data_IF_052932726628
#
_entry.id   IF_052932726628
#
_cell.length_a   1.000
_cell.length_b   1.000
_cell.length_c   1.000
_cell.angle_alpha   90.00
_cell.angle_beta   90.00
_cell.angle_gamma   90.00
#
_symmetry.space_group_name_H-M   'P 1'
#
loop_
_entity.id
_entity.type
_entity.pdbx_description
1 polymer ?
#
# COMPACT_ATOMS: atom_id res chain seq x y z
N UNK A 1 14.54 8.85 -20.80
CA UNK A 1 13.28 7.98 -20.43
C UNK A 1 12.59 8.09 -19.17
N UNK A 2 11.47 8.61 -19.42
CA UNK A 2 11.08 8.86 -17.85
C UNK A 2 9.28 7.40 -18.22
N UNK A 3 9.26 6.99 -17.23
CA UNK A 3 8.03 5.65 -17.95
C UNK A 3 7.14 6.15 -16.30
N UNK A 4 5.95 6.19 -16.43
CA UNK A 4 4.98 6.44 -15.37
C UNK A 4 4.45 4.76 -15.49
N UNK A 5 4.76 4.41 -14.06
CA UNK A 5 4.18 3.09 -13.94
C UNK A 5 2.19 2.83 -13.36
N UNK A 6 2.23 3.91 -13.42
CA UNK A 6 0.70 3.93 -12.72
C UNK A 6 -0.07 4.31 -13.84
N UNK A 7 0.66 5.10 -15.03
CA UNK A 7 -0.19 5.05 -16.30
C UNK A 7 0.07 3.63 -17.30
N UNK A 8 1.13 3.04 -17.28
CA UNK A 8 2.15 2.40 -18.54
C UNK A 8 1.88 0.98 -17.93
N UNK A 9 1.66 0.31 -18.54
CA UNK A 9 1.77 -1.33 -18.51
C UNK A 9 3.33 -1.90 -18.51
N UNK A 10 4.14 -1.71 -17.90
CA UNK A 10 5.28 -2.34 -17.99
C UNK A 10 5.90 -3.49 -18.97
N UNK A 11 6.89 -4.01 -19.39
CA UNK A 11 7.41 -5.30 -20.14
C UNK A 11 6.56 -6.73 -19.12
N UNK A 12 6.81 -7.76 -19.85
CA UNK A 12 6.48 -9.41 -18.84
C UNK A 12 8.14 -9.08 -18.22
N UNK A 13 7.83 -9.86 -16.85
CA UNK A 13 9.12 -10.40 -15.93
C UNK A 13 8.59 -11.56 -15.23
N UNK A 14 9.37 -12.08 -14.62
CA UNK A 14 9.25 -13.17 -13.63
C UNK A 14 9.19 -12.21 -12.14
N UNK A 15 9.89 -11.05 -11.95
CA UNK A 15 10.12 -10.17 -10.96
C UNK A 15 10.16 -9.28 -11.19
N UNK A 16 9.47 -8.19 -10.11
CA UNK A 16 9.69 -6.81 -10.14
C UNK A 16 10.22 -6.21 -8.98
N UNK A 17 11.32 -5.31 -9.05
CA UNK A 17 11.55 -4.68 -7.83
C UNK A 17 11.07 -3.08 -7.89
N UNK A 18 10.28 -2.89 -6.87
CA UNK A 18 9.83 -1.92 -6.71
C UNK A 18 10.11 -1.25 -5.81
N UNK A 19 11.57 -1.07 -5.18
CA UNK A 19 12.27 -0.66 -3.84
C UNK A 19 12.22 0.92 -3.69
N UNK A 20 11.73 1.49 -2.47
CA UNK A 20 11.47 3.02 -2.06
C UNK A 20 10.71 3.52 -3.33
N UNK A 21 10.18 2.96 -3.90
CA UNK A 21 9.00 3.79 -4.69
C UNK A 21 7.68 3.89 -4.11
N UNK A 22 6.61 2.59 -3.50
CA UNK A 22 5.26 3.13 -2.82
C UNK A 22 5.09 4.70 -1.58
N UNK A 23 6.63 4.62 -1.01
CA UNK A 23 6.76 5.33 0.25
C UNK A 23 6.25 6.73 -0.26
N UNK A 24 6.11 7.16 -1.89
CA UNK A 24 6.30 8.34 -2.16
C UNK A 24 4.74 8.55 -2.92
N UNK A 25 4.19 7.67 -3.25
CA UNK A 25 3.09 7.42 -3.50
C UNK A 25 1.44 7.29 -2.78
N UNK A 26 0.08 8.20 -3.81
CA UNK A 26 -0.74 7.79 -3.05
C UNK A 26 -1.03 6.38 -3.23
N UNK A 27 -2.21 6.26 -2.23
CA UNK A 27 -2.74 5.41 -2.53
C UNK A 27 -3.08 4.25 -3.76
N UNK A 28 -3.67 5.47 -4.32
CA UNK A 28 -4.54 5.14 -5.66
C UNK A 28 -3.77 4.82 -7.10
N UNK A 29 -2.36 5.73 -6.90
CA UNK A 29 -1.09 5.14 -7.60
C UNK A 29 -0.71 4.27 -7.31
N UNK A 30 -0.49 3.46 -6.08
CA UNK A 30 0.18 2.34 -5.56
C UNK A 30 -0.66 0.97 -6.61
N UNK A 31 -2.14 1.25 -6.32
CA UNK A 31 -3.09 0.26 -6.73
C UNK A 31 -3.18 0.44 -8.28
N UNK A 32 -3.34 1.27 -8.90
CA UNK A 32 -2.93 1.24 -10.47
C UNK A 32 -1.39 0.71 -11.23
N UNK A 33 -0.60 1.12 -9.94
CA UNK A 33 0.60 0.18 -10.83
C UNK A 33 0.89 -1.16 -10.03
N UNK A 34 0.00 -1.85 -9.14
CA UNK A 34 -0.29 -3.20 -9.03
C UNK A 34 -0.74 -3.66 -9.98
N UNK A 35 -2.06 -2.85 -9.77
CA UNK A 35 -3.04 -3.08 -11.32
C UNK A 35 -1.89 -3.47 -13.03
N UNK A 36 -1.35 -2.64 -13.35
CA UNK A 36 -1.00 -2.76 -14.29
C UNK A 36 0.59 -3.92 -14.62
N UNK A 37 0.80 -4.13 -12.98
CA UNK A 37 2.11 -5.05 -13.11
C UNK A 37 1.31 -6.58 -13.06
N UNK A 38 -0.26 -6.91 -12.64
CA UNK A 38 -1.15 -7.89 -12.74
C UNK A 38 -1.50 -7.75 -14.53
N UNK A 39 -1.42 -7.00 -15.04
CA UNK A 39 -1.75 -7.03 -16.45
C UNK A 39 -0.54 -7.34 -17.09
N UNK A 40 0.51 -7.26 -17.10
CA UNK A 40 1.44 -7.64 -17.09
C UNK A 40 2.20 -8.60 -17.05
N UNK A 41 1.26 -9.50 -16.31
CA UNK A 41 1.64 -10.96 -16.12
C UNK A 41 2.86 -11.43 -14.81
N UNK A 42 3.31 -10.16 -14.70
CA UNK A 42 4.51 -10.31 -13.64
C UNK A 42 3.84 -11.30 -12.73
N UNK A 43 4.64 -12.16 -12.20
CA UNK A 43 4.63 -13.37 -10.82
C UNK A 43 4.71 -12.65 -9.85
N UNK A 44 6.01 -11.85 -9.07
CA UNK A 44 6.51 -11.66 -8.19
C UNK A 44 6.52 -10.44 -8.01
N UNK A 45 6.00 -9.64 -7.00
CA UNK A 45 6.76 -8.06 -6.81
C UNK A 45 7.60 -8.46 -5.38
N UNK A 46 8.56 -7.60 -5.49
CA UNK A 46 9.62 -7.78 -4.52
C UNK A 46 9.63 -5.84 -4.43
N UNK A 47 9.29 -5.15 -3.04
CA UNK A 47 9.18 -4.17 -2.59
C UNK A 47 9.00 -3.92 -0.93
N UNK A 48 9.33 -2.85 -0.93
CA UNK A 48 9.81 -1.96 0.17
C UNK A 48 8.55 -1.99 0.95
N UNK A 49 8.34 -2.34 2.41
CA UNK A 49 7.58 -1.96 3.31
C UNK A 49 8.24 -2.22 4.60
N UNK A 50 7.32 -1.84 5.75
CA UNK A 50 7.79 -1.87 7.51
C UNK A 50 6.89 -2.76 8.06
N UNK A 51 7.67 -3.57 9.03
CA UNK A 51 6.67 -4.79 9.64
C UNK A 51 6.34 -4.30 10.89
N UNK A 52 6.02 -3.39 11.46
CA UNK A 52 5.89 -3.19 12.94
C UNK A 52 4.49 -3.03 12.86
N UNK A 53 3.36 -3.72 13.67
CA UNK A 53 2.29 -3.40 13.51
C UNK A 53 1.59 -2.20 14.18
N UNK A 54 2.21 -1.22 15.11
CA UNK A 54 2.28 -0.06 14.96
C UNK A 54 1.54 0.75 14.41
N UNK A 55 2.40 1.08 12.98
CA UNK A 55 2.65 1.59 11.57
C UNK A 55 0.98 1.39 11.24
N UNK A 56 0.77 2.90 10.66
CA UNK A 56 -0.18 3.28 10.52
C UNK A 56 0.04 4.01 9.19
N UNK A 57 -0.52 3.62 8.16
CA UNK A 57 -0.55 4.05 6.70
C UNK A 57 -1.06 5.36 6.42
N UNK A 58 -0.75 6.62 6.48
CA UNK A 58 -0.94 7.53 5.42
C UNK A 58 -1.46 8.14 4.29
N UNK A 59 -2.58 8.04 3.33
CA UNK A 59 -2.57 8.37 2.43
C UNK A 59 -1.43 9.49 1.77
N UNK A 60 -1.14 10.09 0.87
CA UNK A 60 -0.31 11.17 0.55
C UNK A 60 -1.14 12.04 -0.86
N UNK A 61 -1.22 13.02 -0.96
CA UNK A 61 -1.46 13.87 -2.39
C UNK A 61 -0.25 14.17 -3.12
N UNK A 62 0.32 13.33 -3.66
CA UNK A 62 1.62 13.23 -4.35
C UNK A 62 2.00 14.55 -4.83
N UNK A 63 3.20 15.42 -4.05
CA UNK A 63 4.69 16.49 -4.52
C UNK A 63 5.28 16.60 -3.17
N UNK A 64 6.09 16.27 -3.23
CA UNK A 64 6.82 16.92 -2.03
C UNK A 64 6.95 16.26 -0.90
N UNK A 65 7.05 15.27 -0.40
CA UNK A 65 7.60 14.14 0.99
C UNK A 65 8.75 13.45 0.62
N UNK A 66 9.55 13.20 1.87
CA UNK A 66 10.35 12.87 2.04
C UNK A 66 10.56 11.51 1.95
N UNK A 67 8.87 10.97 1.80
CA UNK A 67 8.59 9.45 2.13
C UNK A 67 8.56 9.21 3.33
N UNK A 68 6.77 8.16 3.21
CA UNK A 68 6.46 7.13 4.44
C UNK A 68 6.73 6.53 4.62
N UNK A 69 6.70 5.83 5.70
CA UNK A 69 6.47 4.18 6.30
C UNK A 69 5.56 3.62 6.06
N UNK A 70 5.25 2.44 5.01
CA UNK A 70 4.30 1.65 4.42
C UNK A 70 4.25 0.30 4.70
N UNK A 71 3.95 0.69 5.50
CA UNK A 71 2.73 -1.20 5.82
C UNK A 71 2.17 -1.87 5.25
N UNK A 72 2.77 -2.58 4.26
CA UNK A 72 1.81 -3.19 2.99
C UNK A 72 0.42 -4.59 3.73
N UNK A 73 0.73 -5.05 4.79
CA UNK A 73 -0.01 -6.04 4.99
C UNK A 73 -0.70 -5.01 6.37
N UNK A 74 -0.78 -4.28 6.73
CA UNK A 74 -2.01 -2.94 7.21
C UNK A 74 -2.90 -2.56 6.25
N UNK A 75 -3.62 -1.66 7.04
CA UNK A 75 -5.22 -1.08 6.24
C UNK A 75 -4.32 0.44 5.69
N UNK A 76 -4.45 0.60 4.02
CA UNK A 76 -5.59 -0.34 3.30
C UNK A 76 -5.67 -1.32 2.76
N UNK A 77 -4.05 -1.84 2.71
CA UNK A 77 -3.93 -3.23 1.86
C UNK A 77 -4.20 -4.38 2.49
N UNK A 78 -3.82 -4.77 3.68
CA UNK A 78 -4.28 -6.22 3.88
C UNK A 78 -3.56 -7.15 3.33
N UNK A 79 -2.15 -7.14 2.37
CA UNK A 79 -1.70 -7.97 1.85
C UNK A 79 -1.52 -8.94 3.44
N UNK A 80 -1.49 -10.35 2.26
CA UNK A 80 -0.55 -11.31 3.59
C UNK A 80 0.62 -11.06 3.86
N UNK A 81 1.03 -11.67 4.78
CA UNK A 81 2.36 -12.52 4.86
C UNK A 81 3.25 -12.40 3.79
N UNK A 82 4.37 -11.88 3.60
CA UNK A 82 5.20 -11.93 2.26
C UNK A 82 5.75 -13.13 2.20
N UNK A 83 5.86 -13.91 0.95
CA UNK A 83 6.61 -15.18 0.78
C UNK A 83 7.82 -15.36 1.66
N UNK A 84 8.87 -14.04 1.45
CA UNK A 84 9.96 -13.80 2.01
C UNK A 84 10.29 -12.25 2.37
N UNK A 85 10.91 -12.44 3.49
CA UNK A 85 11.42 -10.60 4.19
C UNK A 85 12.34 -10.81 4.50
N UNK A 86 13.15 -9.40 3.63
CA UNK A 86 14.56 -8.94 3.91
C UNK A 86 14.31 -7.52 4.73
N UNK A 87 15.09 -7.50 5.89
CA UNK A 87 15.36 -6.41 6.79
C UNK A 87 16.50 -5.80 5.76
N UNK A 88 16.31 -4.60 5.75
CA UNK A 88 17.52 -3.44 4.91
C UNK A 88 18.59 -3.21 5.67
N UNK A 89 18.19 -3.26 6.72
CA UNK A 89 19.29 -2.90 8.13
C UNK A 89 19.44 -1.25 8.24
N UNK A 90 18.31 -0.82 8.39
CA UNK A 90 18.92 0.95 8.44
C UNK A 90 18.84 0.94 9.65
N UNK A 91 19.79 1.94 9.92
CA UNK A 91 19.78 2.66 11.50
C UNK A 91 19.91 4.21 11.29
N UNK A 92 19.00 4.80 10.03
CA UNK A 92 18.70 5.83 10.33
C UNK A 92 17.54 6.41 11.26
N UNK A 93 17.86 7.82 11.52
CA UNK A 93 17.08 8.75 12.14
C UNK A 93 16.56 7.73 13.93
N UNK A 94 17.67 7.33 14.41
CA UNK A 94 17.92 6.75 15.48
C UNK A 94 16.99 5.56 15.40
N UNK A 95 16.91 4.65 14.80
CA UNK A 95 16.40 3.26 14.40
C UNK A 95 14.48 3.37 14.12
N UNK A 96 14.41 4.45 14.26
CA UNK A 96 12.63 4.64 13.53
C UNK A 96 12.21 4.05 12.69
N UNK A 97 13.73 3.90 11.21
CA UNK A 97 13.26 2.59 10.28
C UNK A 97 14.00 1.17 10.71
N UNK A 98 14.24 0.67 11.50
CA UNK A 98 14.69 -0.32 11.47
C UNK A 98 13.94 -1.44 11.47
N UNK A 99 12.35 -1.56 11.05
CA UNK A 99 11.76 -2.52 10.43
C UNK A 99 11.69 -2.49 8.84
N UNK A 100 12.33 -1.54 8.15
CA UNK A 100 12.34 -1.40 6.39
C UNK A 100 12.69 -2.97 5.79
N UNK A 101 12.22 -2.85 5.19
CA UNK A 101 12.40 -4.78 4.33
C UNK A 101 11.75 -4.66 3.00
N UNK A 102 12.66 -5.57 2.52
CA UNK A 102 11.80 -5.79 1.34
C UNK A 102 10.87 -7.28 1.30
N UNK A 103 9.48 -7.01 1.38
CA UNK A 103 8.89 -8.16 1.19
C UNK A 103 8.84 -8.80 0.07
N UNK A 104 8.35 -9.84 -0.49
CA UNK A 104 7.97 -10.61 -1.55
C UNK A 104 6.90 -11.08 -1.50
N UNK A 105 6.03 -11.04 -3.00
CA UNK A 105 4.68 -11.56 -3.09
C UNK A 105 4.63 -11.91 -4.59
N UNK A 106 3.65 -13.28 -4.39
CA UNK A 106 2.86 -13.62 -5.72
C UNK A 106 1.73 -12.40 -6.07
N UNK A 107 1.90 -11.60 -6.77
CA UNK A 107 0.47 -10.58 -7.54
C UNK A 107 -0.53 -11.23 -7.84
N UNK A 108 -0.30 -12.54 -7.83
CA UNK A 108 -1.60 -13.40 -8.16
C UNK A 108 -2.46 -13.47 -6.53
N UNK A 109 -2.01 -13.42 -5.09
CA UNK A 109 -2.44 -13.48 -4.43
C UNK A 109 -2.72 -12.21 -3.22
N UNK A 110 -2.68 -11.01 -4.29
CA UNK A 110 -2.45 -9.85 -3.83
C UNK A 110 -4.47 -9.47 -3.77
N UNK A 111 -4.91 -9.43 -3.18
CA UNK A 111 -6.52 -8.94 -3.40
C UNK A 111 -6.53 -7.06 -3.27
N UNK A 112 -6.51 -7.05 -4.46
CA UNK A 112 -6.91 -5.54 -5.02
C UNK A 112 -8.01 -5.16 -5.04
N UNK A 113 -8.95 -5.74 -5.03
CA UNK A 113 -10.34 -5.70 -5.00
C UNK A 113 -10.52 -5.04 -3.50
N UNK A 114 -10.36 -5.60 -2.58
CA UNK A 114 -10.45 -5.53 -1.03
C UNK A 114 -9.36 -3.99 -1.00
N UNK A 115 -8.14 -3.89 -0.89
CA UNK A 115 -7.74 -2.97 -1.22
C UNK A 115 -8.58 -1.08 -2.38
N UNK A 116 -8.87 -1.36 -3.15
CA UNK A 116 -9.41 -0.72 -3.42
C UNK A 116 -11.23 0.30 -2.96
N UNK A 117 -11.70 -1.64 -2.09
CA UNK A 117 -13.18 -1.28 -1.71
C UNK A 117 -12.51 -0.56 -0.17
N UNK A 118 -11.52 -0.59 0.15
CA UNK A 118 -11.36 0.03 1.90
C UNK A 118 -10.61 1.65 1.44
N UNK A 119 -9.79 1.39 0.45
CA UNK A 119 -9.26 3.17 0.03
C UNK A 119 -11.10 4.01 -0.60
N UNK A 120 -11.42 3.76 -1.12
CA UNK A 120 -12.45 3.89 -1.47
C UNK A 120 -13.50 4.31 -0.12
N UNK A 121 -13.53 3.51 0.59
CA UNK A 121 -14.58 3.44 2.02
C UNK A 121 -13.76 4.91 2.81
N UNK A 122 -12.20 4.75 2.96
CA UNK A 122 -11.70 6.22 3.47
C UNK A 122 -12.17 7.60 2.87
N UNK A 123 -12.20 7.43 1.54
CA UNK A 123 -12.96 8.71 0.79
C UNK A 123 -14.05 9.26 1.28
N UNK A 124 -15.24 8.39 1.25
CA UNK A 124 -16.64 8.28 1.61
C UNK A 124 -16.73 8.84 3.31
N UNK A 125 -15.70 8.37 3.82
CA UNK A 125 -15.81 8.29 5.30
C UNK A 125 -15.27 9.61 5.68
N UNK A 126 -14.60 10.46 4.93
CA UNK A 126 -13.78 11.91 5.09
C UNK A 126 -14.22 12.49 4.21
N UNK A 127 -15.56 12.26 3.83
CA UNK A 127 -16.59 13.41 2.98
C UNK A 127 -17.23 14.23 4.14
N UNK A 128 -17.42 15.73 4.10
CA UNK A 128 -18.35 16.41 5.26
C UNK A 128 -19.32 16.42 4.67
N UNK A 129 -20.61 15.35 4.64
CA UNK A 129 -21.83 15.11 4.18
C UNK A 129 -22.26 14.09 5.23
N UNK A 130 -23.70 14.34 5.10
CA UNK A 130 -24.67 13.79 6.13
C UNK A 130 -24.89 11.75 5.51
N UNK A 131 -24.33 11.58 4.71
CA UNK A 131 -24.07 10.34 3.67
C UNK A 131 -22.70 9.69 4.38
N UNK A 132 -21.64 10.69 4.55
CA UNK A 132 -20.64 10.22 4.88
C UNK A 132 -20.76 10.18 6.76
N UNK A 133 -21.43 10.74 7.44
CA UNK A 133 -22.10 10.48 8.76
C UNK A 133 -22.71 9.24 8.82
N UNK A 134 -23.50 9.11 8.10
CA UNK A 134 -24.57 8.04 7.79
C UNK A 134 -23.29 6.39 7.78
N UNK A 135 -22.80 6.33 6.85
CA UNK A 135 -21.62 5.40 6.72
C UNK A 135 -20.63 4.93 7.85
N UNK A 136 -19.57 6.44 8.51
CA UNK A 136 -19.23 5.68 9.85
C UNK A 136 -20.01 5.62 10.82
N UNK A 137 -21.29 5.82 10.94
CA UNK A 137 -22.45 5.18 12.57
C UNK A 137 -22.35 3.62 11.86
N UNK A 138 -22.73 3.69 10.35
CA UNK A 138 -23.11 2.11 9.79
C UNK A 138 -21.82 1.06 10.46
N UNK A 139 -20.87 1.49 9.86
CA UNK A 139 -19.38 1.05 10.18
C UNK A 139 -18.63 0.90 11.66
N UNK A 140 -19.56 1.84 12.81
CA UNK A 140 -19.21 1.79 13.70
C UNK A 140 -19.64 0.63 14.65
N UNK A 141 -21.52 0.39 14.50
CA UNK A 141 -22.11 -0.72 14.45
C UNK A 141 -21.52 -1.34 14.14
N UNK A 142 -20.89 -2.09 13.20
CA UNK A 142 -20.28 -3.16 12.72
C UNK A 142 -18.49 -3.80 12.97
N UNK A 143 -18.13 -2.81 13.90
CA UNK A 143 -17.37 -3.09 14.52
C UNK A 143 -16.08 -3.18 13.70
N UNK A 144 -16.27 -2.93 12.28
CA UNK A 144 -14.98 -2.30 11.48
C UNK A 144 -14.03 -1.65 11.60
N UNK A 145 -14.10 -0.78 12.53
CA UNK A 145 -13.51 0.45 12.83
C UNK A 145 -13.06 0.40 14.58
N UNK A 146 -13.17 -0.52 14.94
CA UNK A 146 -12.73 -1.02 16.77
C UNK A 146 -11.17 -1.04 16.93
N UNK A 147 -10.21 -0.41 16.07
CA UNK A 147 -9.28 -1.03 16.27
C UNK A 147 -8.72 0.10 15.22
N UNK A 148 -8.67 1.15 14.96
CA UNK A 148 -8.01 2.64 14.40
C UNK A 148 -7.77 3.15 15.65
#
# INVERSE_FOLDING_TARGET
MQIDLSHTVPPYCDLILTRDCFIHLSYRNIISILSNYKKAKIKFLLVSTNTYDTRINTDVDGFFIQGRMVNLQRFPFYFKRPIELINEGCTEDDGIYADKSLGLWKLSELSLYKAKFNIHLLYIVNLPNRMAEKVRNFYHRMKIFSKF
#
